data_IF_469131364024
#
_entry.id   IF_469131364024
#
_cell.length_a   1.000
_cell.length_b   1.000
_cell.length_c   1.000
_cell.angle_alpha   90.00
_cell.angle_beta   90.00
_cell.angle_gamma   90.00
#
_symmetry.space_group_name_H-M   'P 1'
#
loop_
_entity.id
_entity.type
_entity.pdbx_description
1 polymer ?
#
# COMPACT_ATOMS: atom_id res chain seq x y z
N UNK A 1 -24.16 24.72 2.45
CA UNK A 1 -23.49 25.05 3.45
C UNK A 1 -21.47 24.45 2.30
N UNK A 2 -20.95 25.97 2.36
CA UNK A 2 -19.43 26.36 2.02
C UNK A 2 -18.42 26.19 3.50
N UNK A 3 -18.11 24.57 3.55
CA UNK A 3 -16.89 24.18 4.35
C UNK A 3 -15.94 25.20 4.72
N UNK A 4 -15.29 25.67 3.14
CA UNK A 4 -13.97 26.56 3.00
C UNK A 4 -14.51 27.46 2.33
N UNK A 5 -13.87 29.01 3.07
CA UNK A 5 -14.09 30.40 2.71
C UNK A 5 -13.00 30.85 2.78
N UNK A 6 -12.41 31.68 1.80
CA UNK A 6 -11.33 32.67 1.51
C UNK A 6 -9.76 31.90 2.73
N UNK A 7 -9.69 31.05 1.94
CA UNK A 7 -8.25 30.25 2.49
C UNK A 7 -7.15 30.76 2.04
N UNK A 8 -6.04 31.28 2.42
CA UNK A 8 -4.51 32.02 2.51
C UNK A 8 -3.82 30.89 2.79
N UNK A 9 -3.59 29.66 1.92
CA UNK A 9 -3.01 28.60 2.57
C UNK A 9 -1.83 28.71 1.71
N UNK A 10 -0.54 28.94 2.20
CA UNK A 10 0.80 28.81 1.65
C UNK A 10 1.30 27.69 1.28
N UNK A 11 1.09 27.14 0.02
CA UNK A 11 1.30 25.59 -0.39
C UNK A 11 2.95 25.31 -0.70
N UNK A 12 3.28 26.75 -1.03
CA UNK A 12 5.07 26.76 -1.50
C UNK A 12 5.76 26.61 -0.25
N UNK A 13 5.68 27.25 0.61
CA UNK A 13 6.62 27.40 1.59
C UNK A 13 6.37 25.88 2.71
N UNK A 14 5.37 25.66 2.53
CA UNK A 14 4.97 24.23 3.57
C UNK A 14 5.07 23.00 2.82
N UNK A 15 5.67 23.28 0.98
CA UNK A 15 5.86 22.29 0.22
C UNK A 15 6.90 21.02 0.58
N UNK A 16 8.48 21.96 1.33
CA UNK A 16 8.95 21.39 1.67
C UNK A 16 9.58 20.06 2.72
N UNK A 17 8.39 20.88 3.32
CA UNK A 17 8.16 19.82 5.16
C UNK A 17 7.32 18.57 4.13
N UNK A 18 6.31 18.53 3.62
CA UNK A 18 5.70 17.90 2.55
C UNK A 18 6.20 16.91 1.85
N UNK A 19 7.35 17.19 1.40
CA UNK A 19 8.38 16.36 0.43
C UNK A 19 9.20 15.46 1.21
N UNK A 20 9.86 16.12 2.11
CA UNK A 20 10.56 15.63 3.20
C UNK A 20 9.82 13.95 3.80
N UNK A 21 8.34 14.50 4.39
CA UNK A 21 8.03 13.30 4.83
C UNK A 21 7.36 12.40 3.62
N UNK A 22 6.79 12.71 2.48
CA UNK A 22 6.55 12.10 1.43
C UNK A 22 8.03 11.03 0.79
N UNK A 23 8.67 11.70 0.91
CA UNK A 23 10.10 11.41 0.50
C UNK A 23 10.61 9.84 1.47
N UNK A 24 10.15 10.23 2.93
CA UNK A 24 10.64 8.87 4.27
C UNK A 24 9.69 8.11 4.10
N UNK A 25 8.82 8.45 3.65
CA UNK A 25 7.49 7.20 3.85
C UNK A 25 7.72 6.21 2.04
N UNK A 26 8.35 6.80 1.10
CA UNK A 26 8.51 6.06 -0.03
C UNK A 26 9.70 5.14 0.01
N UNK A 27 10.82 5.67 0.83
CA UNK A 27 12.16 5.29 1.46
C UNK A 27 11.93 4.31 2.09
N UNK A 28 11.04 4.50 3.42
CA UNK A 28 10.34 3.13 4.24
C UNK A 28 9.95 1.99 3.45
N UNK A 29 8.85 2.67 2.56
CA UNK A 29 8.46 1.44 1.78
C UNK A 29 9.13 0.66 0.73
N UNK A 30 10.29 1.49 0.12
CA UNK A 30 11.79 0.33 -0.08
C UNK A 30 12.22 -0.23 0.41
N UNK A 31 12.48 -0.14 1.38
CA UNK A 31 13.44 -0.39 2.61
C UNK A 31 12.60 -1.52 2.76
N UNK A 32 11.52 -1.71 3.10
CA UNK A 32 10.49 -2.82 3.57
C UNK A 32 10.78 -3.81 2.18
N UNK A 33 9.96 -3.97 0.91
CA UNK A 33 10.37 -4.30 0.38
C UNK A 33 11.48 -5.28 0.09
N UNK A 34 12.77 -4.76 -0.06
CA UNK A 34 14.52 -5.00 0.28
C UNK A 34 14.37 -6.20 1.45
N UNK A 35 13.56 -5.40 2.67
CA UNK A 35 14.09 -6.79 3.84
C UNK A 35 13.01 -7.79 3.58
N UNK A 36 11.70 -8.05 2.91
CA UNK A 36 10.78 -8.92 2.41
C UNK A 36 11.17 -9.68 1.64
N UNK A 37 12.41 -10.02 0.65
CA UNK A 37 12.86 -10.02 -0.52
C UNK A 37 11.95 -9.66 -1.27
N UNK A 38 11.37 -8.60 -1.80
CA UNK A 38 10.54 -7.61 -3.07
C UNK A 38 8.77 -8.10 -2.41
N UNK A 39 8.53 -8.01 -3.00
CA UNK A 39 6.75 -8.05 -3.32
C UNK A 39 5.91 -9.00 -3.26
N UNK A 40 4.99 -9.70 -2.79
CA UNK A 40 4.39 -11.14 -3.23
C UNK A 40 3.58 -11.33 -4.17
N UNK A 41 4.91 -11.73 -5.38
CA UNK A 41 4.26 -12.00 -6.75
C UNK A 41 3.06 -12.87 -6.38
N UNK A 42 2.03 -12.76 -7.57
CA UNK A 42 1.24 -13.43 -7.71
C UNK A 42 1.01 -14.44 -8.61
N UNK A 43 0.32 -15.61 -9.28
CA UNK A 43 1.06 -16.62 -9.90
C UNK A 43 0.94 -16.41 -11.71
N UNK A 44 0.49 -15.07 -11.57
CA UNK A 44 0.69 -14.40 -13.19
C UNK A 44 2.37 -14.07 -13.04
N UNK A 45 3.18 -14.11 -12.17
CA UNK A 45 4.56 -13.59 -12.28
C UNK A 45 5.06 -14.32 -11.88
N UNK A 46 5.07 -15.90 -11.29
CA UNK A 46 5.79 -16.69 -10.29
C UNK A 46 5.70 -18.11 -10.89
N UNK A 47 4.58 -18.06 -11.74
CA UNK A 47 4.23 -19.69 -12.11
C UNK A 47 3.21 -20.15 -10.96
N UNK A 48 2.72 -21.24 -11.14
CA UNK A 48 1.82 -22.24 -10.27
C UNK A 48 0.79 -23.14 -11.04
N UNK A 49 0.15 -23.38 -9.86
CA UNK A 49 -1.27 -24.16 -9.95
C UNK A 49 -1.85 -23.80 -9.06
N UNK A 50 -3.08 -23.35 -9.73
CA UNK A 50 -4.12 -22.11 -8.68
C UNK A 50 -5.01 -24.09 -8.84
N UNK A 51 -5.52 -23.55 -7.66
CA UNK A 51 -6.72 -25.42 -7.10
C UNK A 51 -7.61 -24.19 -6.47
N UNK A 52 -8.70 -23.95 -7.50
CA UNK A 52 -9.99 -23.26 -6.92
C UNK A 52 -10.92 -24.72 -5.83
N UNK A 53 -11.00 -24.20 -4.92
CA UNK A 53 -12.60 -25.57 -4.26
C UNK A 53 -13.49 -24.61 -3.97
N UNK A 54 -14.57 -25.47 -3.92
CA UNK A 54 -16.02 -25.15 -3.65
C UNK A 54 -16.39 -25.63 -2.65
N UNK A 55 -16.69 -25.27 -1.33
CA UNK A 55 -17.10 -25.94 -0.09
C UNK A 55 -18.50 -25.47 0.03
N UNK A 56 -19.16 -26.66 0.14
CA UNK A 56 -20.86 -26.57 0.01
C UNK A 56 -21.31 -26.56 2.12
N UNK A 57 -20.64 -26.62 2.65
CA UNK A 57 -20.43 -27.16 3.76
C UNK A 57 -19.30 -26.07 4.77
N UNK A 58 -19.75 -25.27 5.63
CA UNK A 58 -18.28 -24.64 6.65
C UNK A 58 -17.09 -25.70 6.88
N UNK A 59 -16.06 -25.02 6.72
CA UNK A 59 -14.86 -25.95 6.90
C UNK A 59 -13.81 -25.00 7.78
N UNK A 60 -13.35 -26.05 8.67
CA UNK A 60 -12.46 -25.51 9.51
C UNK A 60 -10.79 -25.31 8.44
N UNK A 61 -10.37 -23.92 8.54
CA UNK A 61 -9.09 -23.52 7.93
C UNK A 61 -7.89 -23.65 8.90
N UNK A 62 -7.84 -24.23 10.36
CA UNK A 62 -7.11 -23.77 11.15
C UNK A 62 -6.43 -25.85 11.50
N UNK A 63 -6.07 -26.48 10.57
CA UNK A 63 -5.12 -26.88 10.97
C UNK A 63 -3.86 -27.05 10.23
#
# INVERSE_FOLDING_TARGET
>A
MQIIKNSNIDFINNSKLTVLLSSSLILAGIFSLIINNGPKLSIDFKGGTLIAVKYTKPVNINE
#
